data_IF_058892642003
#
_entry.id   IF_058892642003
#
_cell.length_a   1.000
_cell.length_b   1.000
_cell.length_c   1.000
_cell.angle_alpha   90.00
_cell.angle_beta   90.00
_cell.angle_gamma   90.00
#
_symmetry.space_group_name_H-M   'P 1'
#
loop_
_entity.id
_entity.type
_entity.pdbx_description
1 polymer ?
#
# COMPACT_ATOMS: atom_id res chain seq x y z
N UNK A 1 -52.51 60.74 -14.58
CA UNK A 1 -51.64 61.24 -13.52
C UNK A 1 -51.89 60.75 -11.92
N UNK A 2 -51.49 59.81 -11.57
CA UNK A 2 -51.64 59.72 -9.87
C UNK A 2 -50.29 58.98 -9.53
N UNK A 3 -50.10 60.12 -8.99
CA UNK A 3 -48.81 60.20 -7.63
C UNK A 3 -49.06 59.00 -6.83
N UNK A 4 -48.05 58.51 -7.08
CA UNK A 4 -48.08 56.93 -6.39
C UNK A 4 -47.50 57.69 -4.74
N UNK A 5 -48.05 58.04 -3.38
CA UNK A 5 -47.68 57.69 -2.08
C UNK A 5 -46.10 57.74 -1.74
N UNK A 6 -45.37 58.83 -1.56
CA UNK A 6 -43.94 58.69 -1.04
C UNK A 6 -43.72 57.46 0.05
N UNK A 7 -44.86 57.55 0.94
CA UNK A 7 -44.83 56.67 1.95
C UNK A 7 -44.54 54.97 1.41
N UNK A 8 -45.31 54.25 -0.21
CA UNK A 8 -44.80 53.23 -0.19
C UNK A 8 -43.94 53.10 -0.46
N UNK A 9 -43.71 54.05 -1.68
CA UNK A 9 -41.97 54.33 -1.98
C UNK A 9 -41.11 53.81 -0.99
N UNK A 10 -40.49 54.09 0.21
CA UNK A 10 -40.05 54.17 1.36
C UNK A 10 -40.44 52.67 1.89
N UNK A 11 -41.42 51.90 1.92
CA UNK A 11 -41.63 50.50 2.40
C UNK A 11 -40.77 49.74 1.41
N UNK A 12 -41.02 49.92 0.24
CA UNK A 12 -40.43 49.41 -0.90
C UNK A 12 -39.14 49.39 -0.98
N UNK A 13 -38.48 50.66 -0.64
CA UNK A 13 -36.99 50.50 -0.55
C UNK A 13 -36.32 50.11 0.80
N UNK A 14 -36.80 49.86 1.56
CA UNK A 14 -36.45 49.00 2.75
C UNK A 14 -36.75 47.82 2.58
N UNK A 15 -38.05 47.05 2.06
CA UNK A 15 -37.60 45.65 1.66
C UNK A 15 -36.44 45.05 0.82
N UNK A 16 -36.10 46.05 0.16
CA UNK A 16 -34.71 45.83 -1.07
C UNK A 16 -33.80 45.72 -0.79
N UNK A 17 -33.32 46.60 0.63
CA UNK A 17 -32.12 46.99 1.27
C UNK A 17 -31.96 45.39 1.95
N UNK A 18 -32.89 44.81 3.03
CA UNK A 18 -32.78 43.61 3.40
C UNK A 18 -33.08 42.64 2.80
N UNK A 19 -33.62 42.30 1.04
CA UNK A 19 -33.64 41.50 0.52
C UNK A 19 -31.78 41.35 0.40
N UNK A 20 -31.61 42.06 -0.11
CA UNK A 20 -29.85 42.36 -0.71
C UNK A 20 -28.55 42.05 0.51
N UNK A 21 -28.95 42.23 2.32
CA UNK A 21 -27.95 41.72 2.81
C UNK A 21 -27.84 40.57 3.60
N UNK A 22 -29.07 39.62 2.78
CA UNK A 22 -29.20 37.86 3.21
C UNK A 22 -28.80 36.93 1.94
N UNK A 23 -28.14 37.92 0.90
CA UNK A 23 -27.19 37.23 -0.39
C UNK A 23 -25.52 36.97 -0.43
N UNK A 24 -25.24 37.77 0.93
CA UNK A 24 -23.90 37.34 1.35
C UNK A 24 -23.35 36.35 2.15
N UNK A 25 -23.98 35.38 2.06
CA UNK A 25 -23.68 34.17 3.65
C UNK A 25 -22.37 33.55 2.37
N UNK A 26 -21.30 34.02 2.17
CA UNK A 26 -20.00 33.31 1.52
C UNK A 26 -20.22 32.00 1.50
N UNK A 27 -20.37 30.94 0.27
CA UNK A 27 -19.96 29.61 0.15
C UNK A 27 -18.52 30.03 0.79
N UNK A 28 -18.77 29.11 2.33
CA UNK A 28 -17.70 28.68 2.67
C UNK A 28 -16.69 27.52 2.04
N UNK A 29 -15.94 27.88 1.28
CA UNK A 29 -15.49 26.36 -0.10
C UNK A 29 -15.67 25.34 1.31
N UNK A 30 -16.14 24.10 1.15
CA UNK A 30 -15.63 23.52 1.66
C UNK A 30 -14.55 22.51 1.38
N UNK A 31 -12.71 23.11 2.34
CA UNK A 31 -12.22 22.50 1.51
C UNK A 31 -12.24 20.70 2.14
N UNK A 32 -12.37 19.95 1.40
CA UNK A 32 -12.41 18.37 1.82
C UNK A 32 -10.76 18.24 2.05
N UNK A 33 -10.97 17.26 3.12
CA UNK A 33 -9.53 16.85 3.57
C UNK A 33 -8.69 16.64 2.20
N UNK A 34 -7.28 16.77 1.73
CA UNK A 34 -6.52 16.21 0.86
C UNK A 34 -5.16 15.31 1.41
N UNK A 35 -5.42 14.15 1.06
CA UNK A 35 -3.89 13.30 1.83
C UNK A 35 -3.18 13.23 0.38
N UNK A 36 -1.97 13.05 0.69
CA UNK A 36 -0.64 11.97 -0.58
C UNK A 36 -0.15 11.06 0.56
N UNK A 37 0.16 10.06 -0.44
CA UNK A 37 1.16 9.02 0.24
C UNK A 37 1.80 8.76 -0.32
N UNK A 38 3.40 8.92 0.26
CA UNK A 38 4.39 7.99 -0.17
C UNK A 38 5.13 6.54 0.21
N UNK A 39 5.67 5.78 -0.58
CA UNK A 39 6.02 4.20 0.37
C UNK A 39 7.36 4.19 -0.67
N UNK A 40 8.12 3.99 0.42
CA UNK A 40 9.46 3.84 -0.09
C UNK A 40 9.67 2.06 -0.92
N UNK A 41 10.90 2.04 -1.53
CA UNK A 41 11.05 1.02 -1.93
C UNK A 41 11.38 -0.21 -0.87
N UNK A 42 10.59 -1.54 -1.55
CA UNK A 42 10.88 -2.33 -0.68
C UNK A 42 12.00 -3.65 -1.30
N UNK A 43 13.10 -3.67 -0.55
CA UNK A 43 14.54 -4.54 -1.02
C UNK A 43 14.52 -5.67 -0.08
N UNK A 44 14.47 -6.54 -0.56
CA UNK A 44 15.06 -8.12 -0.03
C UNK A 44 16.78 -8.21 -0.17
N UNK A 45 17.41 -7.68 -0.64
CA UNK A 45 18.85 -7.35 -0.63
C UNK A 45 19.06 -8.99 -1.46
N UNK A 46 20.65 -9.16 -1.46
CA UNK A 46 20.74 -11.00 -1.86
C UNK A 46 20.25 -11.37 -1.30
N UNK A 47 19.55 -12.48 -1.95
CA UNK A 47 18.83 -13.77 -1.54
C UNK A 47 19.65 -14.78 -1.71
N UNK A 48 19.53 -15.89 -1.15
CA UNK A 48 20.02 -17.19 -1.71
C UNK A 48 19.11 -18.39 -1.54
N UNK A 49 18.26 -18.57 -2.91
CA UNK A 49 17.69 -19.42 -3.13
C UNK A 49 17.31 -21.00 -3.31
N UNK A 50 19.48 -21.85 -3.31
CA UNK A 50 19.77 -22.55 -3.13
C UNK A 50 19.28 -23.46 -1.38
N UNK A 51 19.74 -22.93 -0.94
CA UNK A 51 19.20 -22.87 0.44
C UNK A 51 18.51 -22.79 1.30
N UNK A 52 17.05 -21.99 0.08
CA UNK A 52 15.86 -22.22 -0.17
C UNK A 52 15.30 -21.51 1.55
N UNK A 53 16.09 -20.14 1.87
CA UNK A 53 15.88 -19.67 2.72
C UNK A 53 15.34 -17.84 2.70
N UNK A 54 14.55 -17.73 3.52
CA UNK A 54 13.05 -16.91 3.27
C UNK A 54 14.13 -15.44 3.46
N UNK A 55 13.68 -14.39 2.69
CA UNK A 55 14.25 -12.85 3.04
C UNK A 55 13.29 -12.18 3.30
N UNK A 56 13.35 -11.35 4.04
CA UNK A 56 12.62 -10.44 4.65
C UNK A 56 13.41 -8.88 4.33
N UNK A 57 11.98 -8.30 3.68
CA UNK A 57 11.66 -6.64 3.28
C UNK A 57 11.01 -5.89 4.31
N UNK A 58 11.17 -4.62 4.44
CA UNK A 58 10.69 -3.47 5.23
C UNK A 58 10.62 -2.16 4.04
N UNK A 59 9.24 -1.35 3.96
CA UNK A 59 9.18 -0.35 3.02
C UNK A 59 8.25 0.65 4.77
N UNK A 60 8.38 1.49 4.60
CA UNK A 60 7.64 3.01 5.68
C UNK A 60 6.25 3.34 4.37
N UNK A 61 5.66 3.07 4.34
CA UNK A 61 4.42 4.02 4.01
C UNK A 61 4.01 5.64 5.00
N UNK A 62 4.05 6.45 4.29
CA UNK A 62 4.21 7.84 4.90
C UNK A 62 3.12 8.44 4.32
N UNK A 63 2.17 9.35 4.95
CA UNK A 63 0.57 9.43 4.60
C UNK A 63 0.65 10.93 5.10
N UNK A 64 0.50 11.92 4.66
CA UNK A 64 -0.30 13.16 4.84
C UNK A 64 -1.45 13.85 4.57
N UNK A 65 -2.37 14.17 5.73
CA UNK A 65 -3.38 14.92 4.88
C UNK A 65 -3.71 16.42 5.45
N UNK A 66 -3.95 16.94 4.93
CA UNK A 66 -4.19 18.66 4.90
C UNK A 66 -5.49 18.77 4.67
N UNK A 67 -6.03 20.07 5.49
CA UNK A 67 -7.29 20.93 5.07
C UNK A 67 -8.56 20.00 6.11
N UNK A 68 -8.37 19.38 7.07
CA UNK A 68 -9.03 18.08 7.72
C UNK A 68 -9.82 19.27 8.29
N UNK A 69 -11.08 18.54 8.87
CA UNK A 69 -11.90 19.53 9.42
C UNK A 69 -12.00 19.87 10.74
N UNK A 70 -12.26 20.74 11.02
CA UNK A 70 -12.21 21.07 12.87
C UNK A 70 -12.76 19.81 13.80
N UNK A 71 -13.78 19.23 13.26
CA UNK A 71 -14.19 18.57 14.22
C UNK A 71 -13.95 16.69 13.49
N UNK A 72 -13.00 16.51 13.01
CA UNK A 72 -12.58 15.65 12.58
C UNK A 72 -11.54 14.65 13.49
N UNK A 73 -11.71 14.02 14.43
CA UNK A 73 -10.52 13.25 15.72
C UNK A 73 -9.71 12.15 15.12
N UNK A 74 -9.67 11.88 13.27
CA UNK A 74 -9.29 11.27 12.68
C UNK A 74 -9.60 11.30 11.28
N UNK A 75 -8.62 10.54 10.81
CA UNK A 75 -8.88 10.44 8.96
C UNK A 75 -8.61 8.89 9.01
N UNK A 76 -9.78 7.58 8.50
CA UNK A 76 -9.42 6.87 8.47
C UNK A 76 -9.05 6.51 6.54
N UNK A 77 -8.19 5.59 6.46
CA UNK A 77 -8.04 4.81 4.98
C UNK A 77 -7.80 3.75 5.01
N UNK A 78 -8.00 2.84 3.62
CA UNK A 78 -8.09 1.50 3.01
C UNK A 78 -6.74 1.53 2.44
N UNK A 79 -5.68 0.46 2.69
CA UNK A 79 -4.86 0.61 1.78
C UNK A 79 -4.88 -0.18 0.88
N UNK A 80 -4.63 -0.27 -0.60
CA UNK A 80 -5.37 -1.24 -1.24
C UNK A 80 -3.59 -1.66 -2.16
N UNK A 81 -3.03 -2.57 -1.48
CA UNK A 81 -1.92 -3.01 -2.72
C UNK A 81 -2.39 -4.45 -3.80
N UNK A 82 -2.14 -4.03 -4.75
CA UNK A 82 -2.19 -4.82 -5.88
C UNK A 82 -1.37 -5.85 -6.32
N UNK A 83 -1.26 -6.53 -7.37
CA UNK A 83 -0.43 -7.61 -7.84
C UNK A 83 0.85 -6.97 -8.06
N UNK A 84 0.74 -5.97 -8.63
CA UNK A 84 2.12 -5.20 -8.99
C UNK A 84 2.64 -5.76 -10.47
N UNK A 85 3.88 -5.26 -10.94
CA UNK A 85 3.84 -5.61 -12.90
C UNK A 85 4.16 -6.76 -12.78
N UNK A 86 4.87 -8.00 -12.04
CA UNK A 86 5.33 -9.33 -11.87
C UNK A 86 3.76 -10.26 -12.00
N UNK A 87 2.51 -9.70 -11.42
CA UNK A 87 1.28 -10.09 -11.21
C UNK A 87 1.53 -11.47 -10.01
N UNK A 88 0.72 -12.15 -10.05
CA UNK A 88 0.01 -13.27 -9.19
C UNK A 88 0.17 -14.62 -9.61
N UNK A 89 0.54 -15.58 -8.49
CA UNK A 89 0.45 -17.00 -8.80
C UNK A 89 -0.25 -17.89 -7.35
N UNK A 90 -1.37 -18.12 -7.58
CA UNK A 90 -1.93 -18.85 -6.36
C UNK A 90 -2.04 -18.01 -5.43
N UNK A 91 -2.47 -16.56 -5.57
CA UNK A 91 -2.53 -15.60 -4.33
C UNK A 91 -0.93 -14.93 -3.76
N UNK A 92 0.17 -15.35 -4.76
CA UNK A 92 1.57 -15.41 -3.83
C UNK A 92 2.11 -14.06 -5.01
N UNK A 93 2.42 -12.86 -4.96
CA UNK A 93 2.80 -12.28 -5.75
C UNK A 93 4.14 -12.12 -6.28
N UNK A 94 4.35 -11.96 -7.66
CA UNK A 94 5.94 -12.46 -8.11
C UNK A 94 6.15 -10.83 -8.69
N UNK A 95 7.59 -11.43 -8.32
CA UNK A 95 9.26 -10.41 -9.09
C UNK A 95 9.47 -11.16 -10.09
N UNK A 96 10.23 -10.34 -11.29
CA UNK A 96 10.22 -10.50 -12.86
C UNK A 96 11.65 -10.47 -12.60
N UNK A 97 12.75 -11.09 -13.87
CA UNK A 97 13.75 -11.08 -13.91
C UNK A 97 13.59 -11.76 -15.57
N UNK A 98 13.40 -11.04 -16.68
CA UNK A 98 12.93 -11.79 -17.94
C UNK A 98 11.78 -13.18 -17.81
N UNK A 99 11.81 -14.11 -18.09
CA UNK A 99 10.72 -15.00 -18.15
C UNK A 99 11.30 -15.84 -16.48
N UNK A 100 12.32 -15.39 -15.94
CA UNK A 100 12.09 -16.07 -14.01
C UNK A 100 11.36 -15.32 -13.68
N UNK A 101 10.82 -16.36 -12.19
CA UNK A 101 9.82 -15.26 -11.52
C UNK A 101 10.42 -15.94 -10.14
N UNK A 102 10.20 -14.87 -9.08
CA UNK A 102 11.07 -14.71 -7.85
C UNK A 102 9.48 -14.53 -7.08
N UNK A 103 8.65 -15.37 -6.21
CA UNK A 103 7.49 -14.94 -5.48
C UNK A 103 7.63 -14.69 -4.20
N UNK A 104 7.31 -13.86 -3.32
CA UNK A 104 6.77 -12.78 -3.01
C UNK A 104 5.44 -12.40 -1.95
N UNK A 105 5.29 -12.48 -0.80
CA UNK A 105 4.51 -11.74 0.03
C UNK A 105 4.88 -9.96 0.77
N UNK A 106 3.32 -9.52 0.83
CA UNK A 106 3.05 -8.08 1.78
C UNK A 106 2.52 -8.26 2.64
N UNK A 107 2.69 -7.67 3.91
CA UNK A 107 2.00 -7.77 5.16
C UNK A 107 2.06 -6.50 6.06
N UNK A 108 1.21 -6.52 6.85
CA UNK A 108 0.37 -5.48 7.14
C UNK A 108 1.21 -5.19 8.83
N UNK A 109 1.57 -6.78 9.16
CA UNK A 109 2.25 -6.70 10.50
C UNK A 109 3.92 -7.58 10.51
N UNK A 110 4.99 -7.28 11.59
CA UNK A 110 5.90 -7.74 11.72
C UNK A 110 5.81 -9.19 11.45
N UNK A 111 4.73 -9.89 12.34
CA UNK A 111 5.10 -11.15 12.22
C UNK A 111 4.49 -12.05 10.74
N UNK A 112 3.96 -10.88 9.70
CA UNK A 112 3.78 -11.26 8.60
C UNK A 112 2.07 -12.59 8.72
N UNK A 113 1.42 -12.57 9.68
CA UNK A 113 0.18 -13.26 9.78
C UNK A 113 -0.79 -12.63 8.92
N UNK A 114 -0.86 -11.23 8.46
CA UNK A 114 -2.13 -10.86 7.96
C UNK A 114 -1.62 -10.25 6.74
N UNK A 115 -1.71 -10.36 5.34
CA UNK A 115 -1.61 -10.54 4.38
C UNK A 115 -2.23 -8.99 4.07
N UNK A 116 -1.20 -7.92 3.48
CA UNK A 116 -1.48 -6.71 2.80
C UNK A 116 -2.40 -6.69 1.52
N UNK A 117 -3.39 -6.88 0.83
CA UNK A 117 -4.17 -6.78 -0.56
C UNK A 117 -4.68 -6.07 -0.59
N UNK A 118 -5.28 -6.42 -1.96
CA UNK A 118 -6.49 -6.03 -2.76
C UNK A 118 -8.27 -5.92 -2.96
N UNK A 119 -8.76 -5.15 -2.63
CA UNK A 119 -10.20 -5.76 -3.14
C UNK A 119 -10.25 -6.27 -4.40
N UNK A 120 -9.56 -5.75 -5.41
CA UNK A 120 -9.36 -6.25 -7.12
C UNK A 120 -9.19 -8.07 -6.86
N UNK A 121 -8.54 -8.53 -5.98
CA UNK A 121 -7.72 -9.44 -5.84
C UNK A 121 -7.86 -10.52 -4.32
N UNK A 122 -9.00 -10.67 -3.69
CA UNK A 122 -8.73 -11.05 -2.62
C UNK A 122 -8.16 -12.39 -1.90
N UNK A 123 -7.52 -12.92 -3.17
CA UNK A 123 -6.36 -14.03 -3.28
C UNK A 123 -5.29 -13.67 -2.55
N UNK A 124 -4.86 -12.25 -2.52
CA UNK A 124 -3.63 -11.32 -1.49
C UNK A 124 -3.96 -10.88 -0.71
N UNK A 125 -5.30 -11.13 -0.31
CA UNK A 125 -5.99 -10.89 1.44
C UNK A 125 -6.39 -9.54 1.06
N UNK A 126 -7.03 -8.87 2.41
CA UNK A 126 -8.23 -7.31 2.03
C UNK A 126 -7.00 -6.40 2.00
N UNK A 127 -7.50 -5.38 2.04
CA UNK A 127 -6.84 -4.02 2.07
C UNK A 127 -7.03 -3.84 3.81
N UNK A 128 -5.36 -2.81 4.13
CA UNK A 128 -4.93 -2.61 5.12
C UNK A 128 -6.13 -1.51 5.83
N UNK A 129 -7.03 -1.58 6.86
CA UNK A 129 -7.47 -0.30 7.73
C UNK A 129 -5.78 0.46 8.17
N UNK A 130 -6.25 1.66 8.48
CA UNK A 130 -5.05 2.55 8.78
C UNK A 130 -6.15 3.81 9.16
N UNK A 131 -5.57 4.39 10.29
CA UNK A 131 -6.27 5.01 11.28
C UNK A 131 -5.45 6.04 12.01
N UNK A 132 -5.15 7.98 11.10
CA UNK A 132 -4.49 8.41 11.91
C UNK A 132 -4.72 9.44 12.75
N UNK A 133 -4.35 10.00 13.79
CA UNK A 133 -5.25 10.64 14.84
C UNK A 133 -5.27 12.24 13.54
N UNK A 134 -6.04 12.96 13.88
CA UNK A 134 -6.35 14.29 13.07
C UNK A 134 -6.52 15.40 14.21
N UNK A 135 -5.75 16.37 14.14
CA UNK A 135 -5.46 17.47 14.86
C UNK A 135 -4.91 18.81 13.96
N UNK A 136 -5.40 20.20 14.52
CA UNK A 136 -5.00 21.70 13.64
C UNK A 136 -5.56 21.37 12.32
N UNK A 137 -5.86 21.23 11.86
CA UNK A 137 -6.88 20.97 10.38
C UNK A 137 -5.64 19.79 9.58
N UNK A 138 -4.49 19.29 10.28
CA UNK A 138 -3.83 18.34 9.96
C UNK A 138 -3.88 16.69 10.10
N UNK A 139 -3.95 15.33 9.36
CA UNK A 139 -3.40 14.47 9.71
C UNK A 139 -2.52 13.57 8.84
N UNK A 140 -1.18 13.35 10.14
CA UNK A 140 0.20 12.99 8.99
C UNK A 140 0.35 11.49 10.37
N UNK A 141 1.17 10.73 9.79
CA UNK A 141 1.25 9.12 10.06
C UNK A 141 1.63 8.53 9.29
N UNK A 142 2.96 7.44 9.67
CA UNK A 142 3.35 6.57 9.25
C UNK A 142 3.01 4.98 9.22
N UNK A 143 2.96 3.66 8.55
CA UNK A 143 3.06 2.59 8.48
C UNK A 143 4.23 1.46 8.47
N UNK A 144 4.44 0.73 8.46
CA UNK A 144 5.17 -0.06 8.10
C UNK A 144 5.11 -0.80 7.02
N UNK A 145 5.02 -1.22 6.10
CA UNK A 145 5.14 -2.56 4.94
C UNK A 145 6.17 -3.62 5.13
N UNK A 146 5.50 -5.11 5.38
CA UNK A 146 6.31 -5.42 6.02
C UNK A 146 6.56 -6.72 4.58
N UNK A 147 8.02 -6.85 3.90
CA UNK A 147 7.87 -7.82 2.83
C UNK A 147 8.23 -9.48 3.25
N UNK A 148 8.17 -10.89 2.77
CA UNK A 148 8.31 -11.65 2.62
C UNK A 148 8.35 -12.78 1.45
N UNK A 149 9.77 -13.46 1.41
CA UNK A 149 10.38 -13.63 0.40
C UNK A 149 9.53 -15.32 0.09
N UNK A 150 9.12 -15.87 -0.82
CA UNK A 150 8.46 -17.18 -0.47
C UNK A 150 10.03 -18.26 -0.44
N UNK A 151 10.16 -19.11 0.84
CA UNK A 151 11.18 -19.79 0.99
C UNK A 151 10.61 -21.31 -0.29
N UNK A 152 12.17 -21.95 -0.75
CA UNK A 152 11.95 -22.92 -1.45
C UNK A 152 11.89 -23.05 -2.89
N UNK A 153 12.52 -21.72 -3.24
CA UNK A 153 12.61 -21.20 -4.65
C UNK A 153 13.76 -21.49 -5.63
N UNK A 154 14.06 -22.58 -5.63
CA UNK A 154 15.22 -23.07 -5.90
C UNK A 154 16.06 -23.22 -7.05
N UNK A 155 14.91 -22.83 -7.80
CA UNK A 155 14.72 -22.73 -9.51
C UNK A 155 15.08 -21.52 -9.86
N UNK A 156 14.93 -20.24 -9.26
CA UNK A 156 14.52 -18.83 -9.57
C UNK A 156 16.33 -19.13 -9.88
N UNK A 157 16.83 -18.26 -11.32
CA UNK A 157 17.80 -18.44 -12.12
C UNK A 157 18.65 -16.95 -10.97
N UNK A 158 19.74 -16.82 -11.51
CA UNK A 158 20.41 -15.41 -10.89
C UNK A 158 20.17 -14.31 -11.82
N UNK A 159 20.16 -13.56 -10.85
CA UNK A 159 19.57 -11.89 -11.71
C UNK A 159 18.61 -11.37 -10.16
N UNK A 160 18.38 -9.74 -11.03
CA UNK A 160 17.55 -9.03 -10.06
C UNK A 160 16.12 -8.97 -10.33
N UNK A 161 15.55 -9.54 -9.59
CA UNK A 161 14.02 -9.52 -9.51
C UNK A 161 13.35 -8.51 -9.52
N UNK A 162 12.29 -7.72 -10.40
CA UNK A 162 11.33 -6.50 -10.20
C UNK A 162 9.81 -6.35 -9.77
N UNK A 163 9.58 -6.24 -9.51
CA UNK A 163 7.77 -5.97 -9.55
C UNK A 163 7.82 -4.57 -9.01
N UNK A 164 7.08 -3.66 -10.12
CA UNK A 164 6.44 -2.16 -10.00
C UNK A 164 5.38 -2.07 -9.67
N UNK A 165 4.83 -1.57 -8.55
CA UNK A 165 3.56 -0.81 -8.41
C UNK A 165 3.39 0.17 -8.56
N UNK A 166 2.08 0.54 -9.56
CA UNK A 166 1.46 1.71 -10.48
C UNK A 166 0.93 2.05 -9.64
N UNK A 167 0.34 3.52 -9.83
CA UNK A 167 -0.75 4.28 -8.98
C UNK A 167 -2.67 3.68 -9.02
N UNK A 168 -2.34 2.81 -10.16
CA UNK A 168 -3.65 1.89 -10.32
C UNK A 168 -3.06 0.62 -9.32
N UNK A 169 -2.35 0.34 -9.21
CA UNK A 169 -1.92 -0.93 -7.65
C UNK A 169 -1.81 -0.46 -6.23
N UNK A 170 -1.38 0.98 -6.17
CA UNK A 170 -1.38 1.65 -4.77
C UNK A 170 -2.58 2.82 -4.60
N UNK A 171 -3.83 2.48 -4.23
CA UNK A 171 -4.86 2.81 -4.01
C UNK A 171 -5.63 3.09 -2.21
N UNK A 172 -5.54 4.09 -1.78
CA UNK A 172 -5.60 4.82 -0.77
C UNK A 172 -7.00 5.54 -0.93
N UNK A 173 -8.06 4.67 -0.26
CA UNK A 173 -9.03 5.74 -0.15
C UNK A 173 -8.92 6.04 1.01
N UNK A 174 -9.67 6.66 1.51
CA UNK A 174 -9.46 7.91 2.57
C UNK A 174 -10.89 8.61 2.47
N UNK A 175 -11.88 8.65 4.33
CA UNK A 175 -12.73 9.36 4.97
C UNK A 175 -12.03 10.11 5.96
N UNK A 176 -12.57 11.47 6.37
CA UNK A 176 -12.75 11.55 7.60
C UNK A 176 -13.59 11.04 8.97
N UNK A 177 -13.24 10.77 10.32
CA UNK A 177 -13.61 9.76 10.91
C UNK A 177 -13.38 8.38 11.01
N UNK A 178 -14.42 7.31 11.61
CA UNK A 178 -14.00 6.51 11.57
C UNK A 178 -14.84 4.93 11.38
N UNK A 179 -15.48 5.07 10.18
CA UNK A 179 -16.40 3.90 8.96
C UNK A 179 -15.96 3.93 7.87
N UNK A 180 -14.95 3.23 7.28
CA UNK A 180 -14.41 3.02 6.09
C UNK A 180 -14.61 1.33 5.68
N UNK A 181 -15.52 0.99 5.18
CA UNK A 181 -15.34 -0.32 4.60
C UNK A 181 -14.05 -0.33 3.41
N UNK A 182 -13.14 -1.28 3.83
CA UNK A 182 -12.09 -1.60 3.40
C UNK A 182 -12.26 -2.78 2.06
N UNK A 183 -13.47 -3.22 2.54
CA UNK A 183 -14.16 -4.52 1.53
C UNK A 183 -14.42 -3.92 0.34
N UNK A 184 -15.37 -2.63 0.54
CA UNK A 184 -15.81 -2.17 -1.07
C UNK A 184 -15.81 -0.35 -0.57
N UNK A 185 -14.81 0.05 -0.54
CA UNK A 185 -14.55 1.91 -0.89
C UNK A 185 -15.42 2.42 -2.23
N UNK A 186 -16.69 2.80 -1.35
CA UNK A 186 -17.59 3.31 -2.53
C UNK A 186 -17.73 4.87 -2.11
N UNK A 187 -17.70 5.73 -1.68
CA UNK A 187 -17.80 6.55 -0.80
C UNK A 187 -16.93 7.78 -0.74
N UNK A 188 -15.05 6.99 -0.87
CA UNK A 188 -14.14 7.93 -0.55
C UNK A 188 -13.57 8.29 -1.27
N UNK A 189 -12.79 9.37 -1.17
CA UNK A 189 -11.41 10.03 -1.71
C UNK A 189 -10.48 9.30 -1.90
N UNK A 190 -9.49 9.19 -3.29
CA UNK A 190 -8.60 8.58 -3.36
C UNK A 190 -7.30 9.38 -3.53
N UNK A 191 -6.43 8.81 -2.53
CA UNK A 191 -4.71 8.91 -3.02
C UNK A 191 -4.38 7.63 -3.60
N UNK A 192 -3.58 7.84 -4.12
CA UNK A 192 -2.55 6.88 -5.32
C UNK A 192 -1.22 7.34 -4.86
N UNK A 193 -0.31 6.10 -5.01
CA UNK A 193 1.07 6.19 -4.78
C UNK A 193 1.69 5.05 -5.87
N UNK A 194 2.97 4.85 -5.66
CA UNK A 194 3.81 3.99 -6.47
C UNK A 194 4.98 3.30 -5.97
N UNK A 195 5.44 2.64 -5.58
CA UNK A 195 6.71 1.74 -5.64
C UNK A 195 7.16 0.50 -6.04
N UNK A 196 8.46 0.26 -5.56
CA UNK A 196 9.20 -1.04 -6.28
C UNK A 196 9.07 -2.26 -5.45
N UNK A 197 9.13 -3.64 -5.51
CA UNK A 197 9.45 -4.55 -4.85
C UNK A 197 10.77 -4.97 -5.50
N UNK A 198 11.68 -5.61 -4.91
CA UNK A 198 13.29 -5.99 -5.69
C UNK A 198 13.66 -6.87 -4.97
N UNK A 199 14.56 -7.83 -5.42
CA UNK A 199 15.38 -9.19 -4.62
C UNK A 199 16.35 -8.81 -5.76
N UNK A 200 17.87 -9.20 -5.06
CA UNK A 200 18.79 -10.30 -6.26
C UNK A 200 18.98 -11.58 -5.87
N UNK A 201 18.72 -12.19 -6.61
CA UNK A 201 19.73 -13.84 -6.73
C UNK A 201 20.84 -13.43 -7.10
N UNK A 202 21.58 -13.84 -5.77
CA UNK A 202 23.08 -13.91 -6.03
C UNK A 202 23.41 -15.30 -6.95
N UNK A 203 25.00 -15.41 -7.62
CA UNK A 203 25.49 -16.73 -7.84
C UNK A 203 26.03 -17.27 -6.76
N UNK A 204 25.14 -18.79 -6.71
CA UNK A 204 25.60 -19.51 -5.52
C UNK A 204 25.90 -21.00 -6.43
N UNK A 205 26.97 -21.87 -5.49
CA UNK A 205 27.10 -23.12 -5.89
C UNK A 205 26.84 -24.23 -4.75
N UNK A 206 26.01 -24.92 -4.76
CA UNK A 206 26.05 -25.42 -3.27
C UNK A 206 26.65 -26.98 -3.37
N UNK A 207 27.92 -26.85 -3.29
CA UNK A 207 28.78 -28.44 -3.70
C UNK A 207 28.50 -28.86 -2.09
N UNK A 208 27.83 -30.42 -2.41
CA UNK A 208 27.61 -31.71 -1.13
C UNK A 208 28.79 -32.55 -1.71
N UNK A 209 29.34 -32.76 -0.90
CA UNK A 209 30.39 -33.59 -0.44
C UNK A 209 30.11 -34.54 -0.01
N UNK A 210 29.94 -35.83 -0.36
CA UNK A 210 29.76 -37.20 0.50
C UNK A 210 30.91 -37.94 0.83
N UNK A 211 31.43 -38.81 1.44
CA UNK A 211 32.44 -39.45 1.46
C UNK A 211 32.60 -40.15 0.38
N UNK A 212 33.76 -40.81 -0.03
CA UNK A 212 34.29 -42.00 -0.63
C UNK A 212 34.05 -43.03 0.49
N UNK A 213 33.06 -43.83 0.23
CA UNK A 213 33.40 -45.34 1.39
C UNK A 213 33.67 -46.05 0.38
N UNK A 214 34.86 -46.83 0.64
CA UNK A 214 35.50 -47.87 -0.19
C UNK A 214 35.13 -49.39 0.79
N UNK A 215 34.45 -49.13 1.66
CA UNK A 215 33.33 -50.30 2.44
C UNK A 215 34.32 -51.42 3.47
N UNK A 216 34.47 -52.27 3.73
CA UNK A 216 35.28 -52.99 4.76
C UNK A 216 35.87 -54.23 3.60
N UNK A 217 37.17 -53.58 3.36
CA UNK A 217 38.04 -54.49 2.27
C UNK A 217 39.21 -55.63 2.83
N UNK A 218 38.79 -56.47 3.15
CA UNK A 218 39.31 -58.01 3.76
C UNK A 218 40.77 -57.95 3.30
N UNK A 219 42.00 -58.09 4.45
CA UNK A 219 42.99 -58.15 4.20
C UNK A 219 43.45 -59.15 2.53
N UNK A 220 44.26 -58.65 1.83
CA UNK A 220 44.99 -59.44 1.17
C UNK A 220 45.56 -60.50 1.52
N UNK A 221 45.24 -61.54 2.23
CA UNK A 221 46.41 -62.65 2.34
C UNK A 221 47.07 -62.79 0.90
N UNK A 222 48.29 -62.14 0.93
CA UNK A 222 49.18 -62.87 -0.40
C UNK A 222 50.22 -63.41 0.58
N UNK A 223 50.34 -64.66 0.53
CA UNK A 223 51.29 -65.22 0.33
C UNK A 223 51.32 -66.60 0.34
N UNK A 224 52.30 -66.74 -0.91
CA UNK A 224 52.10 -68.47 -2.09
C UNK A 224 52.18 -69.50 -0.40
#
# INVERSE_FOLDING_TARGET
MRYASLKRLRTLLLQAGIGLLLYGAGAADAAAASCTVDIDSANFGNVDTLSGASADATAQVSISCSGVSANATAVTLCGNLGSGSGGTSGGTRTMRSGANELGYQLYADAGRATRWGSYDDTTLGQPRTIRIAASDGEANGAVTLYGGLSAGQTSAGTGTYLSSFSTGEVRFYYEEGSTLDCTAPTSATLAQASFTVQATVAANCLIAVSNLDFGLHGLIDSEV
#
